data_IF_990878353233
#
_entry.id   IF_990878353233
#
_cell.length_a   1.000
_cell.length_b   1.000
_cell.length_c   1.000
_cell.angle_alpha   90.00
_cell.angle_beta   90.00
_cell.angle_gamma   90.00
#
_symmetry.space_group_name_H-M   'P 1'
#
loop_
_entity.id
_entity.type
_entity.pdbx_description
1 polymer ?
#
# COMPACT_ATOMS: atom_id res chain seq x y z
N UNK A 1 -18.14 -12.54 -10.40
CA UNK A 1 -18.65 -11.73 -11.63
C UNK A 1 -16.97 -11.57 -12.33
N UNK A 2 -16.89 -11.71 -13.46
CA UNK A 2 -15.65 -11.19 -14.36
C UNK A 2 -15.54 -9.84 -14.64
N UNK A 3 -14.39 -9.07 -13.62
CA UNK A 3 -14.18 -8.03 -13.73
C UNK A 3 -13.06 -7.17 -14.94
N UNK A 4 -13.59 -6.32 -15.82
CA UNK A 4 -12.38 -6.05 -17.25
C UNK A 4 -12.18 -4.76 -17.04
N UNK A 5 -11.32 -4.19 -17.14
CA UNK A 5 -11.21 -2.33 -17.11
C UNK A 5 -11.77 -1.95 -17.64
N UNK A 6 -11.99 -0.90 -17.27
CA UNK A 6 -13.29 0.37 -17.73
C UNK A 6 -12.88 1.67 -17.74
N UNK A 7 -11.86 2.00 -18.64
CA UNK A 7 -10.94 3.14 -19.01
C UNK A 7 -11.62 4.15 -20.09
N UNK A 8 -11.18 5.42 -19.62
CA UNK A 8 -11.55 6.57 -20.53
C UNK A 8 -10.72 7.57 -19.94
N UNK A 9 -9.45 8.37 -20.37
CA UNK A 9 -8.72 9.39 -20.05
C UNK A 9 -8.06 8.79 -19.53
N UNK A 10 -7.90 9.50 -18.10
CA UNK A 10 -7.67 8.73 -16.53
C UNK A 10 -8.43 8.22 -15.72
N UNK A 11 -9.39 7.96 -16.43
CA UNK A 11 -10.53 7.18 -15.60
C UNK A 11 -10.71 6.08 -15.47
N UNK A 12 -10.86 5.34 -14.42
CA UNK A 12 -10.78 3.96 -14.49
C UNK A 12 -12.44 3.72 -13.34
N UNK A 13 -13.42 3.24 -14.39
CA UNK A 13 -14.49 2.91 -13.36
C UNK A 13 -14.46 1.62 -12.48
N UNK A 14 -13.59 0.74 -12.61
CA UNK A 14 -13.78 -0.47 -12.12
C UNK A 14 -12.04 -0.73 -11.25
N UNK A 15 -12.45 -1.99 -10.33
CA UNK A 15 -10.67 -2.22 -9.80
C UNK A 15 -11.02 -3.80 -9.34
N UNK A 16 -9.89 -4.05 -9.45
CA UNK A 16 -9.28 -5.79 -9.40
C UNK A 16 -9.02 -5.73 -7.79
N UNK A 17 -10.32 -6.81 -7.38
CA UNK A 17 -9.79 -6.94 -6.20
C UNK A 17 -8.30 -7.80 -5.82
N UNK A 18 -8.60 -8.84 -6.39
CA UNK A 18 -7.41 -9.63 -6.29
C UNK A 18 -6.06 -9.20 -7.04
N UNK A 19 -6.18 -8.09 -7.88
CA UNK A 19 -5.14 -7.48 -8.65
C UNK A 19 -4.40 -6.03 -7.23
N UNK A 20 -5.48 -5.67 -6.52
CA UNK A 20 -5.22 -4.94 -5.95
C UNK A 20 -4.13 -5.19 -4.83
N UNK A 21 -4.78 -6.48 -3.97
CA UNK A 21 -3.70 -7.51 -3.59
C UNK A 21 -3.00 -8.24 -3.68
N UNK A 22 -2.48 -8.22 -4.67
CA UNK A 22 -1.55 -8.89 -5.25
C UNK A 22 -0.20 -7.83 -5.31
N UNK A 23 -1.33 -6.30 -5.93
CA UNK A 23 -0.19 -5.19 -6.20
C UNK A 23 0.44 -5.01 -4.48
N UNK A 24 0.01 -4.86 -3.70
CA UNK A 24 -0.58 -4.48 -2.33
C UNK A 24 1.07 -5.41 -1.92
N UNK A 25 0.69 -6.65 -1.78
CA UNK A 25 1.63 -7.51 -2.18
C UNK A 25 2.84 -7.39 -1.86
N UNK A 26 2.98 -7.29 -3.42
CA UNK A 26 4.33 -7.19 -4.23
C UNK A 26 5.34 -5.43 -3.77
N UNK A 27 4.36 -4.89 -3.04
CA UNK A 27 5.37 -3.61 -2.41
C UNK A 27 5.62 -4.01 -0.62
N UNK A 28 4.86 -5.13 -0.18
CA UNK A 28 5.35 -5.48 1.21
C UNK A 28 6.55 -6.36 1.11
N UNK A 29 6.31 -7.41 -0.21
CA UNK A 29 7.51 -7.95 -0.69
C UNK A 29 8.62 -7.43 -0.94
N UNK A 30 8.72 -6.42 -1.46
CA UNK A 30 10.01 -5.45 -2.28
C UNK A 30 10.23 -5.01 -0.70
N UNK A 31 9.37 -4.11 0.45
CA UNK A 31 10.17 -3.22 1.32
C UNK A 31 10.76 -4.47 2.27
N UNK A 32 10.17 -5.49 2.62
CA UNK A 32 11.06 -6.82 3.60
C UNK A 32 12.33 -7.26 2.68
N UNK A 33 12.69 -7.41 1.50
CA UNK A 33 13.61 -8.00 0.55
C UNK A 33 14.79 -6.92 0.88
N UNK A 34 14.54 -5.79 1.15
CA UNK A 34 15.92 -4.50 1.37
C UNK A 34 16.05 -4.89 2.70
N UNK A 35 15.59 -5.23 3.78
CA UNK A 35 15.85 -5.25 4.88
C UNK A 35 15.29 -4.24 6.31
N UNK A 36 15.61 -4.42 7.21
CA UNK A 36 14.75 -3.96 8.27
C UNK A 36 15.06 -1.98 8.32
N UNK A 37 14.39 -1.01 8.56
CA UNK A 37 14.66 0.15 8.64
C UNK A 37 14.99 0.41 9.80
N UNK A 38 16.20 0.61 10.43
CA UNK A 38 16.53 1.06 11.82
C UNK A 38 16.51 2.58 12.20
N UNK A 39 16.01 2.53 13.70
CA UNK A 39 15.71 3.93 14.31
C UNK A 39 14.27 4.48 13.51
N UNK A 40 13.48 3.97 12.84
CA UNK A 40 11.85 3.56 12.15
C UNK A 40 10.92 4.25 13.35
N UNK A 41 10.09 4.78 13.18
CA UNK A 41 8.69 5.33 14.11
C UNK A 41 8.02 4.05 14.51
N UNK A 42 7.75 3.92 15.80
CA UNK A 42 6.42 3.05 16.28
C UNK A 42 5.13 2.89 16.43
N UNK A 43 4.93 3.98 15.79
CA UNK A 43 3.20 5.08 16.00
C UNK A 43 3.05 5.20 15.32
N UNK A 44 2.62 5.70 14.06
CA UNK A 44 2.55 6.18 12.85
C UNK A 44 0.46 6.41 12.25
N UNK A 45 0.73 7.53 12.14
CA UNK A 45 -0.56 8.42 11.68
C UNK A 45 -0.42 8.34 10.25
N UNK A 46 -1.53 7.68 9.37
CA UNK A 46 -0.96 7.99 7.93
C UNK A 46 -2.27 8.49 7.33
N UNK A 47 -2.17 9.75 7.18
CA UNK A 47 -3.46 10.55 6.27
C UNK A 47 -3.64 10.22 4.87
N UNK A 48 -4.95 9.76 4.10
CA UNK A 48 -4.49 9.12 2.65
C UNK A 48 -3.32 7.43 2.34
N UNK A 49 -4.21 7.16 3.40
CA UNK A 49 -3.11 5.37 3.61
C UNK A 49 -3.55 4.43 2.34
N UNK A 50 -4.78 4.78 1.35
CA UNK A 50 -5.36 4.13 0.87
C UNK A 50 -4.44 3.93 -0.67
N UNK A 51 -3.85 4.54 -0.97
CA UNK A 51 -2.97 4.54 -2.21
C UNK A 51 -2.05 5.22 -2.55
N UNK A 52 -0.96 4.91 -3.61
CA UNK A 52 -0.09 5.79 -4.20
C UNK A 52 1.26 5.93 -3.04
N UNK A 53 1.52 7.35 -2.67
CA UNK A 53 2.68 7.33 -1.79
C UNK A 53 1.91 6.97 -0.39
N UNK A 54 0.60 7.81 -0.03
CA UNK A 54 0.32 7.01 1.71
C UNK A 54 0.03 5.82 1.45
N UNK A 55 -0.20 4.89 0.87
CA UNK A 55 -0.09 3.77 0.97
C UNK A 55 1.28 3.18 1.45
N UNK A 56 2.54 3.65 0.34
CA UNK A 56 3.62 3.00 0.30
C UNK A 56 4.61 3.34 1.29
N UNK A 57 3.93 4.68 2.22
CA UNK A 57 4.62 4.59 3.44
C UNK A 57 3.92 4.24 4.27
N UNK A 58 2.71 3.75 4.66
CA UNK A 58 2.00 3.02 5.46
C UNK A 58 2.91 1.82 5.44
N UNK A 59 3.03 0.91 4.31
CA UNK A 59 3.44 -0.03 3.92
C UNK A 59 5.16 -0.37 4.33
N UNK A 60 5.80 0.82 4.18
CA UNK A 60 7.14 1.27 4.57
C UNK A 60 7.36 1.44 6.00
N UNK A 61 6.42 1.98 7.17
CA UNK A 61 6.49 2.43 8.22
C UNK A 61 6.28 0.81 9.20
N UNK A 62 4.92 0.06 8.32
CA UNK A 62 4.46 -1.47 8.92
C UNK A 62 5.42 -2.31 9.07
N UNK A 63 6.03 -2.39 7.55
CA UNK A 63 6.75 -3.91 7.32
C UNK A 63 8.48 -3.98 6.79
N UNK A 64 8.74 -2.15 7.00
CA UNK A 64 10.02 -1.86 6.96
C UNK A 64 10.99 -1.39 8.43
N UNK A 65 10.34 -0.65 9.19
CA UNK A 65 10.17 -0.43 10.77
C UNK A 65 9.29 -0.61 11.53
N UNK A 66 8.67 -2.08 11.28
CA UNK A 66 7.43 -2.58 12.02
C UNK A 66 6.82 -1.63 13.32
N UNK A 67 6.34 -0.85 12.53
CA UNK A 67 5.51 -0.08 13.35
C UNK A 67 3.82 0.19 13.40
N UNK A 68 3.18 -0.13 14.50
CA UNK A 68 1.86 0.15 14.57
C UNK A 68 1.06 1.34 13.85
N UNK A 69 0.41 1.16 12.57
CA UNK A 69 -0.10 1.88 11.87
C UNK A 69 -1.34 1.91 11.68
N UNK A 70 -1.84 3.68 11.66
CA UNK A 70 -3.32 4.08 11.76
C UNK A 70 -3.60 4.26 10.49
N UNK A 71 -4.55 4.18 9.53
CA UNK A 71 -4.99 4.92 8.03
C UNK A 71 -5.99 5.51 8.06
N UNK A 72 -5.89 6.47 7.49
CA UNK A 72 -7.26 6.89 6.90
C UNK A 72 -7.33 7.20 5.42
N UNK A 73 -8.61 7.20 5.27
CA UNK A 73 -8.88 6.22 3.59
C UNK A 73 -9.24 7.01 2.97
#
# INVERSE_FOLDING_TARGET
MIIKPRVRGFICVTAHPVGCEANVKQQIDYVTQHGAIEGGPKKVLVLGASTGYGLAARISAAFGSNADTLGVF
#
